data_IF_736294125920
#
_entry.id   IF_736294125920
#
_cell.length_a   1.000
_cell.length_b   1.000
_cell.length_c   1.000
_cell.angle_alpha   90.00
_cell.angle_beta   90.00
_cell.angle_gamma   90.00
#
_symmetry.space_group_name_H-M   'P 1'
#
loop_
_entity.id
_entity.type
_entity.pdbx_description
1 polymer ?
#
# COMPACT_ATOMS: atom_id res chain seq x y z
N UNK A 1 7.58 -112.08 87.91
CA UNK A 1 6.52 -111.28 86.91
C UNK A 1 5.86 -110.12 87.34
N UNK A 2 5.51 -109.20 86.79
CA UNK A 2 4.26 -108.40 86.67
C UNK A 2 4.26 -107.62 88.31
N UNK A 3 4.60 -106.13 88.31
CA UNK A 3 4.39 -105.19 89.18
C UNK A 3 4.48 -103.99 88.08
N UNK A 4 5.46 -104.11 87.14
CA UNK A 4 6.19 -102.90 86.55
C UNK A 4 5.70 -102.19 85.56
N UNK A 5 4.11 -102.54 85.54
CA UNK A 5 2.77 -102.07 84.46
C UNK A 5 1.97 -101.40 85.25
N UNK A 6 2.06 -100.86 86.33
CA UNK A 6 1.14 -100.35 87.54
C UNK A 6 1.31 -98.53 87.15
N UNK A 7 2.86 -98.17 87.13
CA UNK A 7 3.61 -97.10 87.48
C UNK A 7 3.08 -96.03 86.30
N UNK A 8 3.03 -96.27 84.45
CA UNK A 8 3.13 -95.72 83.88
C UNK A 8 1.79 -95.24 83.42
N UNK A 9 0.77 -95.86 83.97
CA UNK A 9 -0.59 -95.40 84.78
C UNK A 9 -0.86 -94.09 85.48
N UNK A 10 0.18 -93.58 86.07
CA UNK A 10 0.24 -93.52 87.35
C UNK A 10 0.96 -91.66 86.90
N UNK A 11 2.16 -91.94 85.89
CA UNK A 11 2.65 -91.04 86.00
C UNK A 11 1.78 -89.73 84.99
N UNK A 12 0.47 -90.64 83.92
CA UNK A 12 0.12 -90.10 83.22
C UNK A 12 -1.50 -88.98 84.11
N UNK A 13 -1.73 -89.71 85.43
CA UNK A 13 -3.02 -88.94 86.35
C UNK A 13 -2.15 -87.40 87.26
N UNK A 14 -1.10 -87.85 87.11
CA UNK A 14 -0.25 -86.57 88.11
C UNK A 14 0.34 -85.54 87.17
N UNK A 15 0.85 -85.92 85.88
CA UNK A 15 0.75 -84.49 85.03
C UNK A 15 -0.12 -83.63 84.55
N UNK A 16 -0.86 -84.14 84.14
CA UNK A 16 -2.26 -83.78 83.27
C UNK A 16 -2.31 -82.59 84.13
N UNK A 17 -2.87 -82.61 85.46
CA UNK A 17 -3.37 -81.29 86.25
C UNK A 17 -1.84 -80.02 86.39
N UNK A 18 -1.04 -80.66 86.66
CA UNK A 18 -0.13 -79.91 86.89
C UNK A 18 0.55 -78.95 85.59
N UNK A 19 -0.04 -79.50 84.34
CA UNK A 19 0.32 -79.18 83.14
C UNK A 19 -1.06 -78.18 82.71
N UNK A 20 -2.25 -78.15 83.64
CA UNK A 20 -3.23 -77.53 83.58
C UNK A 20 -2.99 -76.44 84.25
N UNK A 21 -2.76 -76.51 85.68
CA UNK A 21 -2.08 -75.46 86.14
C UNK A 21 -0.91 -74.54 85.46
N UNK A 22 0.51 -74.72 84.81
CA UNK A 22 1.11 -74.27 84.31
C UNK A 22 0.57 -73.51 82.83
N UNK A 23 -0.32 -74.08 82.24
CA UNK A 23 -0.84 -73.76 81.31
C UNK A 23 -1.74 -72.48 81.52
N UNK A 24 -2.85 -72.58 82.76
CA UNK A 24 -3.39 -71.61 83.32
C UNK A 24 -3.16 -70.30 83.89
N UNK A 25 -1.81 -70.65 84.16
CA UNK A 25 -0.64 -69.29 84.89
C UNK A 25 0.07 -68.72 83.81
N UNK A 26 0.48 -69.45 82.76
CA UNK A 26 0.99 -69.12 81.47
C UNK A 26 -0.16 -67.82 80.35
N UNK A 27 -1.36 -68.65 80.01
CA UNK A 27 -2.07 -67.92 80.00
C UNK A 27 -2.36 -66.11 80.06
N UNK A 28 -2.25 -65.74 81.36
CA UNK A 28 -2.24 -64.61 81.41
C UNK A 28 -1.07 -63.62 81.26
N UNK A 29 -0.18 -64.50 81.52
CA UNK A 29 1.25 -63.70 80.82
C UNK A 29 1.75 -63.56 79.60
N UNK A 30 0.88 -64.46 78.79
CA UNK A 30 0.94 -64.56 76.84
C UNK A 30 0.33 -63.58 76.57
N UNK A 31 -0.99 -62.91 77.54
CA UNK A 31 -2.10 -62.68 77.15
C UNK A 31 -1.44 -60.72 77.60
N UNK A 32 -0.35 -60.49 78.14
CA UNK A 32 -0.06 -59.26 78.67
C UNK A 32 1.30 -59.52 77.39
N UNK A 33 2.00 -60.43 77.29
CA UNK A 33 3.14 -59.53 76.38
C UNK A 33 2.68 -59.98 74.76
N UNK A 34 1.46 -60.02 74.40
CA UNK A 34 0.79 -60.23 73.36
C UNK A 34 -0.13 -58.66 73.16
N UNK A 35 -0.58 -58.27 74.65
CA UNK A 35 -1.44 -57.00 74.64
C UNK A 35 -0.33 -55.54 74.56
N UNK A 36 1.12 -56.33 74.75
CA UNK A 36 2.26 -55.18 75.13
C UNK A 36 3.16 -55.12 73.81
N UNK A 37 2.68 -56.20 73.06
CA UNK A 37 3.42 -56.36 71.59
C UNK A 37 1.69 -55.70 70.49
N UNK A 38 0.81 -56.01 70.79
CA UNK A 38 -0.23 -55.46 70.11
C UNK A 38 -0.44 -53.77 70.42
N UNK A 39 0.00 -53.18 71.59
CA UNK A 39 0.05 -51.68 71.99
C UNK A 39 1.45 -51.27 71.52
N UNK A 40 2.30 -51.99 70.89
CA UNK A 40 3.94 -51.18 70.85
C UNK A 40 3.60 -51.33 68.73
N UNK A 41 3.18 -52.63 68.23
CA UNK A 41 2.52 -52.21 67.24
C UNK A 41 1.58 -51.93 66.44
N UNK A 42 0.41 -51.41 67.81
CA UNK A 42 -0.56 -50.05 67.01
C UNK A 42 0.39 -48.54 67.30
N UNK A 43 1.20 -48.79 68.27
CA UNK A 43 1.77 -47.35 68.69
C UNK A 43 2.89 -46.89 67.17
N UNK A 44 3.95 -48.10 66.55
CA UNK A 44 4.29 -48.02 65.48
C UNK A 44 3.77 -48.05 64.02
N UNK A 45 2.19 -48.47 64.25
CA UNK A 45 1.33 -48.37 62.94
C UNK A 45 0.53 -46.86 62.85
N UNK A 46 0.36 -46.67 64.11
CA UNK A 46 -0.27 -44.48 64.39
C UNK A 46 0.50 -44.28 64.04
N UNK A 47 2.20 -43.89 64.28
CA UNK A 47 3.47 -43.16 63.85
C UNK A 47 3.73 -43.19 62.66
N UNK A 48 3.64 -44.05 61.60
CA UNK A 48 3.80 -44.71 60.46
C UNK A 48 2.79 -44.01 59.59
N UNK A 49 1.10 -44.15 60.34
CA UNK A 49 -0.08 -43.92 59.90
C UNK A 49 0.40 -42.10 59.62
N UNK A 50 0.53 -41.12 60.91
CA UNK A 50 0.97 -39.88 61.29
C UNK A 50 1.86 -39.60 60.08
N UNK A 51 2.93 -40.12 60.04
CA UNK A 51 4.44 -39.61 59.20
C UNK A 51 3.36 -40.04 57.63
N UNK A 52 2.93 -41.19 57.38
CA UNK A 52 2.66 -41.00 55.76
C UNK A 52 1.08 -40.11 55.79
N UNK A 53 0.59 -39.42 56.65
CA UNK A 53 -0.79 -38.57 56.15
C UNK A 53 0.10 -37.17 56.52
N UNK A 54 1.61 -37.03 57.29
CA UNK A 54 2.31 -35.42 57.07
C UNK A 54 2.97 -35.59 56.09
N UNK A 55 3.13 -37.10 55.46
CA UNK A 55 3.82 -36.58 53.74
C UNK A 55 3.31 -36.57 52.36
N UNK A 56 1.79 -37.27 52.49
CA UNK A 56 0.90 -37.25 51.59
C UNK A 56 0.43 -35.30 51.60
N UNK A 57 0.64 -34.65 52.90
CA UNK A 57 0.25 -33.17 53.21
C UNK A 57 0.94 -32.37 52.35
N UNK A 58 2.02 -32.98 52.60
CA UNK A 58 3.33 -32.13 52.31
C UNK A 58 3.41 -32.28 50.88
N UNK A 59 3.37 -33.53 50.50
CA UNK A 59 3.40 -33.60 49.02
C UNK A 59 2.23 -33.17 48.04
N UNK A 60 0.97 -33.01 48.63
CA UNK A 60 -0.33 -32.30 48.09
C UNK A 60 -0.35 -30.31 48.06
N UNK A 61 0.48 -29.83 49.34
CA UNK A 61 1.40 -28.62 49.47
C UNK A 61 2.41 -28.47 48.28
N UNK A 62 3.40 -29.08 48.08
CA UNK A 62 4.33 -29.06 47.48
C UNK A 62 3.15 -29.10 45.72
N UNK A 63 2.81 -29.80 45.49
CA UNK A 63 2.12 -30.04 44.12
C UNK A 63 0.94 -28.95 43.87
N UNK A 64 0.21 -28.00 44.67
CA UNK A 64 -0.64 -27.07 44.91
C UNK A 64 0.41 -25.70 44.99
N UNK A 65 1.32 -26.04 45.09
CA UNK A 65 2.67 -24.49 45.23
C UNK A 65 2.71 -24.40 43.86
N UNK A 66 3.04 -25.94 43.34
CA UNK A 66 3.74 -25.78 41.96
C UNK A 66 2.89 -25.47 40.85
N UNK A 67 1.38 -25.83 40.92
CA UNK A 67 0.22 -25.69 40.22
C UNK A 67 -0.19 -24.50 39.99
N UNK A 68 -0.01 -23.35 41.04
CA UNK A 68 -0.43 -22.09 41.35
C UNK A 68 1.17 -21.12 40.87
N UNK A 69 2.34 -22.25 41.30
CA UNK A 69 3.75 -21.29 40.49
C UNK A 69 3.24 -21.40 38.84
N UNK A 70 2.85 -22.52 38.27
CA UNK A 70 2.69 -22.89 36.67
C UNK A 70 1.49 -21.73 36.24
N UNK A 71 0.72 -21.90 36.80
CA UNK A 71 -0.73 -20.98 36.59
C UNK A 71 -0.15 -19.30 36.80
N UNK A 72 0.32 -19.00 37.27
CA UNK A 72 0.91 -17.62 37.49
C UNK A 72 1.81 -17.26 36.54
N UNK A 73 3.29 -18.21 36.02
CA UNK A 73 3.65 -18.29 34.89
C UNK A 73 3.22 -18.53 33.76
N UNK A 74 1.84 -18.48 33.45
CA UNK A 74 0.88 -18.85 32.16
C UNK A 74 0.58 -17.72 31.92
N UNK A 75 -0.14 -17.36 32.65
CA UNK A 75 -1.15 -15.82 33.22
C UNK A 75 0.36 -14.79 32.63
N UNK A 76 1.56 -15.08 33.43
CA UNK A 76 2.30 -14.01 33.25
C UNK A 76 2.87 -13.75 31.22
N UNK A 77 2.57 -14.71 30.94
CA UNK A 77 3.48 -14.85 29.49
C UNK A 77 1.89 -14.65 28.72
N UNK A 78 0.97 -15.06 29.30
CA UNK A 78 -0.04 -14.23 28.26
C UNK A 78 -0.74 -13.22 28.51
N UNK A 79 -0.32 -12.51 29.23
CA UNK A 79 -0.35 -10.64 29.42
C UNK A 79 0.95 -10.33 28.96
N UNK A 80 2.25 -11.23 28.73
CA UNK A 80 3.29 -10.48 28.01
C UNK A 80 3.06 -10.87 26.38
N UNK A 81 2.45 -11.75 26.00
CA UNK A 81 1.83 -11.87 24.61
C UNK A 81 1.00 -11.34 24.42
N UNK A 82 0.00 -10.63 24.84
CA UNK A 82 -1.11 -9.98 24.19
C UNK A 82 -0.44 -7.90 24.27
N UNK A 83 0.70 -7.96 25.61
CA UNK A 83 1.14 -6.58 25.45
C UNK A 83 1.97 -6.60 24.06
N UNK A 84 2.59 -7.82 23.49
CA UNK A 84 3.88 -7.50 22.49
C UNK A 84 2.55 -7.21 21.34
N UNK A 85 1.82 -7.83 21.57
CA UNK A 85 0.82 -8.81 20.23
C UNK A 85 0.48 -6.44 19.68
N UNK A 86 -0.18 -6.13 21.13
CA UNK A 86 -0.21 -4.52 20.79
C UNK A 86 0.41 -3.80 20.76
N UNK A 87 1.67 -4.02 20.45
CA UNK A 87 3.02 -2.96 20.58
C UNK A 87 3.02 -3.24 19.10
N UNK A 88 3.04 -4.64 18.56
CA UNK A 88 3.32 -4.64 17.06
C UNK A 88 2.00 -4.28 16.06
N UNK A 89 0.91 -4.38 16.54
CA UNK A 89 -0.48 -3.45 15.73
C UNK A 89 -0.16 -2.33 15.69
N UNK A 90 0.39 -1.53 16.86
CA UNK A 90 0.72 -0.29 16.63
C UNK A 90 1.82 0.60 15.63
N UNK A 91 2.91 -0.36 15.73
CA UNK A 91 3.99 -0.47 15.11
C UNK A 91 3.17 -0.47 13.48
N UNK A 92 2.74 -1.65 13.21
CA UNK A 92 2.26 -1.62 12.09
C UNK A 92 1.68 -0.47 11.69
N UNK A 93 0.96 -0.19 12.55
CA UNK A 93 -0.35 1.52 12.04
C UNK A 93 0.84 2.45 11.64
N UNK A 94 1.44 2.23 12.36
CA UNK A 94 2.86 3.87 12.14
C UNK A 94 3.47 3.73 11.02
N UNK A 95 3.67 2.55 10.43
CA UNK A 95 4.69 1.88 9.29
C UNK A 95 3.88 2.08 8.13
N UNK A 96 2.26 1.55 8.15
CA UNK A 96 1.31 2.38 7.10
C UNK A 96 0.82 3.63 6.90
N UNK A 97 0.84 4.24 8.23
CA UNK A 97 1.09 5.84 8.32
C UNK A 97 2.24 6.09 7.66
N UNK A 98 4.02 6.36 8.15
CA UNK A 98 4.61 6.40 7.81
C UNK A 98 4.27 6.57 5.86
N UNK A 99 3.74 5.25 5.49
CA UNK A 99 3.82 5.16 4.20
C UNK A 99 2.86 5.95 3.18
N UNK A 100 1.99 5.62 3.65
CA UNK A 100 0.52 6.83 3.34
C UNK A 100 1.07 8.51 3.32
N UNK A 101 2.23 8.36 4.37
CA UNK A 101 2.42 10.19 4.42
C UNK A 101 3.20 10.48 3.09
N UNK A 102 4.07 9.55 3.20
CA UNK A 102 5.01 9.89 1.65
C UNK A 102 4.36 9.92 0.36
N UNK A 103 3.45 8.71 0.28
CA UNK A 103 2.58 8.54 -0.82
C UNK A 103 1.98 9.87 -1.53
N UNK A 104 1.61 10.50 0.24
CA UNK A 104 0.13 11.70 -0.15
C UNK A 104 1.24 12.81 -0.73
N UNK A 105 2.67 12.79 -0.06
CA UNK A 105 3.56 14.02 -0.09
C UNK A 105 3.50 14.12 -1.72
N UNK A 106 4.23 13.18 -2.48
CA UNK A 106 4.75 12.78 -3.38
C UNK A 106 3.17 13.04 -4.38
N UNK A 107 2.49 12.51 -4.03
CA UNK A 107 1.16 12.90 -4.96
C UNK A 107 0.99 14.50 -5.26
N UNK A 108 1.29 15.05 -3.67
CA UNK A 108 1.13 16.27 -3.88
C UNK A 108 2.01 17.46 -4.04
N UNK A 109 2.83 16.95 -4.03
CA UNK A 109 4.73 17.62 -4.77
C UNK A 109 4.08 16.97 -6.44
N UNK A 110 3.91 16.28 -7.44
CA UNK A 110 3.66 15.58 -8.07
C UNK A 110 2.21 16.61 -9.36
N UNK A 111 1.29 17.08 -8.06
CA UNK A 111 0.16 18.00 -8.87
C UNK A 111 0.47 18.98 -8.71
N UNK A 112 1.33 19.84 -7.72
CA UNK A 112 1.50 21.33 -7.82
C UNK A 112 2.78 21.23 -9.20
N UNK A 113 3.31 20.43 -9.28
CA UNK A 113 4.28 20.07 -10.32
C UNK A 113 3.73 20.67 -11.85
N UNK A 114 2.78 19.60 -11.89
CA UNK A 114 1.71 19.32 -12.91
C UNK A 114 0.41 20.75 -13.26
N UNK A 115 0.48 20.94 -12.04
CA UNK A 115 -0.75 22.78 -12.25
C UNK A 115 0.41 23.72 -12.58
N UNK A 116 1.57 23.72 -11.86
CA UNK A 116 2.29 25.15 -12.52
C UNK A 116 2.75 24.91 -14.12
N UNK A 117 3.01 23.27 -14.43
CA UNK A 117 3.04 23.07 -15.78
C UNK A 117 2.53 23.50 -17.04
N UNK A 118 0.86 23.25 -15.59
CA UNK A 118 -0.24 23.41 -16.85
C UNK A 118 -0.53 24.85 -17.40
N UNK A 119 -0.55 25.44 -15.96
CA UNK A 119 -0.83 26.94 -16.27
C UNK A 119 0.60 27.76 -17.00
N UNK A 120 1.94 27.52 -17.36
CA UNK A 120 2.65 27.54 -18.22
C UNK A 120 2.76 27.72 -19.17
N UNK A 121 2.06 25.88 -19.44
CA UNK A 121 1.59 26.02 -21.27
C UNK A 121 0.33 26.49 -21.61
N UNK A 122 -0.66 26.91 -20.47
CA UNK A 122 -1.61 27.68 -21.21
C UNK A 122 -1.33 29.14 -21.16
N UNK A 123 -0.30 29.67 -20.99
CA UNK A 123 0.24 31.09 -21.28
C UNK A 123 0.91 30.92 -22.05
N UNK A 124 1.98 30.30 -22.39
CA UNK A 124 2.56 29.70 -23.66
C UNK A 124 1.64 29.83 -24.85
N UNK A 125 0.72 29.14 -24.92
CA UNK A 125 -0.39 28.87 -25.89
C UNK A 125 -0.94 29.99 -26.10
N UNK A 126 -1.53 31.46 -24.81
CA UNK A 126 -1.97 32.30 -24.98
C UNK A 126 -1.05 33.46 -25.42
N UNK A 127 0.25 33.42 -25.44
CA UNK A 127 1.13 34.39 -26.35
C UNK A 127 1.36 34.09 -27.42
N UNK A 128 1.48 32.59 -27.72
CA UNK A 128 1.81 32.15 -28.97
C UNK A 128 0.82 32.58 -30.28
N UNK A 129 -0.67 32.27 -29.25
CA UNK A 129 -2.23 33.04 -29.98
C UNK A 129 -2.00 34.65 -30.11
N UNK A 130 -1.96 35.26 -29.51
CA UNK A 130 -1.51 36.90 -29.79
C UNK A 130 -0.52 37.38 -30.65
N UNK A 131 0.84 36.24 -30.61
CA UNK A 131 1.66 36.77 -31.32
C UNK A 131 1.41 36.18 -33.43
N UNK A 132 1.22 35.53 -33.00
CA UNK A 132 0.65 34.42 -34.82
C UNK A 132 -0.62 35.66 -34.71
N UNK A 133 -1.67 36.03 -34.43
CA UNK A 133 -2.12 37.46 -34.82
C UNK A 133 -1.58 38.48 -35.51
N UNK A 134 -0.32 39.31 -34.49
CA UNK A 134 0.34 40.27 -34.97
C UNK A 134 1.05 39.69 -35.79
N UNK A 135 1.50 38.87 -36.18
CA UNK A 135 2.33 38.18 -37.10
C UNK A 135 1.94 38.60 -38.31
N UNK A 136 0.53 37.93 -38.16
CA UNK A 136 -0.37 38.10 -39.50
C UNK A 136 -1.09 39.25 -40.25
N UNK A 137 -1.33 40.30 -39.02
CA UNK A 137 -1.58 41.43 -39.39
C UNK A 137 -0.52 42.26 -40.37
N UNK A 138 0.79 42.53 -39.29
CA UNK A 138 1.78 43.14 -39.90
C UNK A 138 2.23 42.07 -40.96
N UNK A 139 2.03 41.32 -41.42
CA UNK A 139 1.89 40.62 -42.66
C UNK A 139 1.52 41.03 -43.90
N UNK A 140 -0.32 41.26 -43.88
CA UNK A 140 -1.06 41.77 -44.51
C UNK A 140 -0.74 43.55 -44.34
N UNK A 141 0.03 44.09 -43.61
CA UNK A 141 0.40 45.24 -43.53
C UNK A 141 1.49 45.84 -44.74
N UNK A 142 2.29 45.16 -44.20
CA UNK A 142 3.85 44.93 -45.24
C UNK A 142 3.82 44.51 -46.51
N UNK A 143 2.77 43.78 -46.75
CA UNK A 143 2.38 43.18 -48.06
C UNK A 143 1.59 44.33 -48.96
N UNK A 144 0.41 44.73 -48.31
CA UNK A 144 -0.48 45.64 -49.21
C UNK A 144 0.57 46.47 -49.42
N UNK A 145 1.28 47.32 -48.14
CA UNK A 145 2.51 48.54 -48.72
C UNK A 145 3.32 48.27 -50.16
N UNK A 146 4.22 46.82 -49.86
CA UNK A 146 4.79 46.13 -51.18
C UNK A 146 3.81 46.09 -52.56
N UNK A 147 2.86 45.95 -52.46
CA UNK A 147 1.89 45.69 -53.53
C UNK A 147 1.77 46.79 -53.94
N UNK A 148 1.18 48.03 -53.03
CA UNK A 148 1.03 49.50 -53.59
C UNK A 148 2.16 50.50 -54.13
N UNK A 149 3.48 49.92 -54.10
CA UNK A 149 4.49 50.21 -54.48
C UNK A 149 4.86 49.52 -55.89
N UNK A 150 4.57 48.28 -56.02
CA UNK A 150 4.62 47.43 -57.47
C UNK A 150 3.65 48.34 -57.90
N UNK A 151 2.74 48.86 -57.80
CA UNK A 151 1.35 49.40 -58.63
C UNK A 151 1.88 51.16 -58.81
N UNK A 152 2.49 51.78 -57.98
CA UNK A 152 3.18 53.16 -58.24
C UNK A 152 4.45 52.50 -59.27
N UNK A 153 5.31 51.98 -59.13
CA UNK A 153 6.23 51.60 -59.95
C UNK A 153 6.00 51.37 -61.30
N UNK A 154 4.84 50.42 -61.41
CA UNK A 154 4.31 50.32 -62.72
C UNK A 154 3.79 51.38 -63.49
N UNK A 155 2.94 52.10 -62.65
CA UNK A 155 2.39 53.07 -63.41
C UNK A 155 3.16 53.93 -64.06
N UNK A 156 4.65 54.62 -63.22
CA UNK A 156 5.55 54.62 -63.40
C UNK A 156 6.26 54.49 -64.67
N UNK A 157 6.61 53.44 -64.59
CA UNK A 157 6.95 53.04 -66.22
C UNK A 157 6.26 52.88 -66.95
N UNK A 158 4.47 52.40 -66.85
CA UNK A 158 3.86 52.83 -67.98
C UNK A 158 4.21 54.10 -68.75
N UNK A 159 3.70 54.99 -67.69
CA UNK A 159 4.17 56.77 -67.87
C UNK A 159 5.06 56.80 -69.01
N UNK A 160 6.65 56.43 -68.65
CA UNK A 160 7.39 56.52 -69.04
C UNK A 160 7.99 56.04 -70.16
N UNK A 161 7.08 54.91 -70.20
CA UNK A 161 6.80 54.34 -71.81
C UNK A 161 5.73 54.91 -72.65
N UNK A 162 4.86 55.68 -72.48
CA UNK A 162 4.00 56.30 -73.15
C UNK A 162 4.58 57.32 -73.59
N UNK A 163 5.53 57.99 -72.98
CA UNK A 163 6.32 59.15 -73.15
C UNK A 163 7.40 58.86 -74.66
N UNK A 164 7.90 57.72 -74.28
CA UNK A 164 8.91 57.05 -75.31
C UNK A 164 7.91 56.88 -76.49
N UNK A 165 6.92 56.04 -76.69
CA UNK A 165 6.21 55.76 -77.85
C UNK A 165 5.62 57.07 -78.59
N UNK A 166 5.34 58.21 -77.98
CA UNK A 166 5.16 60.09 -78.30
C UNK A 166 5.75 60.34 -78.82
N UNK A 167 7.36 60.01 -78.45
CA UNK A 167 8.73 60.96 -79.21
C UNK A 167 9.31 59.58 -80.31
N UNK A 168 9.60 58.69 -80.64
CA UNK A 168 9.54 57.78 -81.20
C UNK A 168 9.01 57.67 -82.32
N UNK A 169 7.74 57.30 -82.18
CA UNK A 169 6.80 57.05 -83.38
C UNK A 169 5.85 58.18 -83.25
N UNK A 170 6.25 59.93 -83.44
CA UNK A 170 5.74 60.61 -83.43
C UNK A 170 4.49 60.87 -85.02
N UNK A 171 5.27 60.10 -85.63
CA UNK A 171 4.73 59.97 -87.59
C UNK A 171 3.87 59.04 -87.72
N UNK A 172 3.39 57.93 -86.89
CA UNK A 172 3.03 56.98 -86.88
C UNK A 172 1.61 56.35 -86.12
N UNK A 173 0.24 57.23 -86.26
CA UNK A 173 -0.76 57.09 -85.40
C UNK A 173 -1.48 55.61 -84.96
N UNK A 174 -0.80 54.99 -86.21
CA UNK A 174 -1.41 53.09 -85.93
C UNK A 174 -0.30 53.01 -85.02
N UNK A 175 1.27 52.88 -85.11
CA UNK A 175 1.66 52.13 -84.26
C UNK A 175 1.87 52.71 -82.56
N UNK A 176 1.43 53.88 -82.19
CA UNK A 176 1.24 54.87 -81.18
C UNK A 176 -0.10 54.09 -80.45
N UNK A 177 -0.68 53.40 -80.97
CA UNK A 177 -2.68 53.31 -80.24
C UNK A 177 -2.11 51.77 -80.36
N UNK A 178 -1.82 51.02 -81.13
CA UNK A 178 -0.73 49.57 -80.63
C UNK A 178 0.05 49.16 -79.61
N UNK A 179 1.18 50.44 -79.29
CA UNK A 179 1.59 50.39 -78.18
C UNK A 179 0.87 50.46 -77.02
N UNK A 180 0.30 51.97 -77.64
CA UNK A 180 -0.29 52.38 -75.56
C UNK A 180 -1.36 51.08 -75.51
N UNK A 181 -2.23 50.35 -76.17
CA UNK A 181 -2.68 49.76 -75.77
C UNK A 181 -2.20 48.49 -75.28
N UNK A 182 -0.69 48.27 -75.92
CA UNK A 182 -0.06 46.84 -75.62
C UNK A 182 0.35 47.20 -73.83
N UNK A 183 0.98 48.68 -73.35
CA UNK A 183 1.40 49.57 -71.95
C UNK A 183 0.39 49.22 -71.47
N UNK A 184 -1.18 49.63 -71.66
CA UNK A 184 -2.50 50.01 -70.78
C UNK A 184 -2.67 48.28 -70.55
N UNK A 185 -2.78 47.42 -71.32
CA UNK A 185 -3.36 46.08 -70.84
C UNK A 185 -1.77 45.40 -70.00
N UNK A 186 -1.04 45.89 -69.89
CA UNK A 186 0.23 45.07 -69.19
C UNK A 186 -0.09 45.90 -67.31
N UNK A 187 -0.18 46.98 -67.53
CA UNK A 187 -0.46 47.69 -66.50
C UNK A 187 -1.86 47.36 -65.72
N UNK A 188 -2.68 47.02 -66.39
CA UNK A 188 -4.38 46.35 -66.24
C UNK A 188 -4.02 45.18 -65.53
N UNK A 189 -3.08 44.28 -66.36
CA UNK A 189 -2.64 42.61 -65.57
C UNK A 189 -1.92 42.72 -64.16
N UNK A 190 -1.16 43.86 -64.14
CA UNK A 190 -0.45 44.45 -62.71
C UNK A 190 -1.34 44.20 -61.65
N UNK A 191 -2.30 45.28 -62.40
CA UNK A 191 -3.50 45.52 -61.42
C UNK A 191 -4.45 44.60 -60.87
N UNK A 192 -4.61 44.16 -61.69
CA UNK A 192 -6.11 42.72 -61.56
C UNK A 192 -4.97 41.64 -60.67
N UNK A 193 -3.78 41.30 -61.11
CA UNK A 193 -2.46 40.46 -59.97
C UNK A 193 -2.53 40.46 -58.68
N UNK A 194 -2.68 42.11 -58.72
CA UNK A 194 -2.10 42.91 -57.37
C UNK A 194 -3.58 42.43 -56.63
N UNK A 195 -4.61 42.95 -56.70
CA UNK A 195 -5.94 42.96 -56.44
C UNK A 195 -5.83 41.05 -55.98
N UNK A 196 -6.16 40.50 -57.05
CA UNK A 196 -6.14 38.65 -56.63
C UNK A 196 -5.51 37.96 -55.45
N UNK A 197 -4.06 38.81 -55.09
CA UNK A 197 -3.31 38.22 -54.26
C UNK A 197 -3.86 39.11 -53.17
N UNK A 198 -4.20 40.22 -53.22
CA UNK A 198 -4.83 40.62 -51.93
C UNK A 198 -6.39 39.76 -51.40
N UNK A 199 -6.87 39.49 -52.00
CA UNK A 199 -8.04 38.78 -52.18
C UNK A 199 -7.94 37.24 -51.15
N UNK A 200 -6.27 36.79 -51.87
CA UNK A 200 -5.64 34.93 -51.60
C UNK A 200 -5.47 35.33 -50.04
N UNK A 201 -4.61 36.63 -49.90
CA UNK A 201 -4.06 36.63 -48.62
C UNK A 201 -4.76 36.85 -47.72
N UNK A 202 -5.82 37.57 -47.67
CA UNK A 202 -7.36 37.86 -46.83
C UNK A 202 -7.89 36.20 -46.26
N UNK A 203 -7.93 35.78 -47.73
CA UNK A 203 -8.39 34.13 -47.10
C UNK A 203 -7.30 32.96 -46.40
N UNK A 204 -6.46 33.49 -46.98
CA UNK A 204 -5.09 32.48 -46.21
C UNK A 204 -5.28 33.27 -44.72
N UNK A 205 -5.28 34.66 -44.21
CA UNK A 205 -5.46 34.89 -42.96
C UNK A 205 -6.47 34.01 -42.12
N UNK A 206 -7.69 34.19 -42.35
CA UNK A 206 -8.55 33.68 -42.28
C UNK A 206 -8.44 32.21 -42.08
N UNK A 207 -8.14 31.39 -42.78
CA UNK A 207 -7.33 30.11 -42.59
C UNK A 207 -6.50 29.86 -41.67
N UNK A 208 -5.50 31.02 -41.15
CA UNK A 208 -4.84 30.87 -40.53
C UNK A 208 -5.39 31.53 -38.34
N UNK A 209 -6.41 32.21 -38.74
CA UNK A 209 -7.50 32.41 -37.87
C UNK A 209 -7.71 31.17 -36.91
N UNK A 210 -8.34 30.59 -37.89
CA UNK A 210 -9.03 29.35 -37.88
C UNK A 210 -8.55 28.32 -37.32
N UNK A 211 -7.49 28.39 -37.64
CA UNK A 211 -5.95 27.54 -37.25
C UNK A 211 -5.74 27.82 -35.75
N UNK A 212 -5.12 28.61 -35.53
CA UNK A 212 -4.92 29.44 -34.53
C UNK A 212 -5.87 28.81 -33.43
N UNK A 213 -7.37 29.05 -33.61
CA UNK A 213 -8.42 28.73 -33.07
C UNK A 213 -8.45 27.33 -32.61
N UNK A 214 -8.35 26.56 -33.35
CA UNK A 214 -8.87 25.24 -33.36
C UNK A 214 -7.30 24.89 -32.71
N UNK A 215 -5.93 25.39 -33.20
CA UNK A 215 -4.76 24.29 -31.75
C UNK A 215 -4.85 25.65 -30.75
N UNK A 216 -5.82 26.61 -30.15
CA UNK A 216 -6.05 26.56 -28.82
C UNK A 216 -7.06 26.19 -28.29
N UNK A 217 -8.10 25.60 -29.13
CA UNK A 217 -9.32 25.06 -28.12
C UNK A 217 -8.87 23.27 -28.17
N UNK A 218 -8.19 22.46 -29.48
CA UNK A 218 -7.72 21.41 -29.08
C UNK A 218 -6.38 21.63 -27.56
N UNK A 219 -5.97 22.83 -27.43
CA UNK A 219 -4.40 22.47 -26.37
C UNK A 219 -5.34 22.72 -25.14
N UNK A 220 -6.05 23.53 -25.03
CA UNK A 220 -7.47 23.98 -23.61
C UNK A 220 -7.68 22.47 -23.21
N UNK A 221 -8.15 21.59 -24.29
CA UNK A 221 -9.48 20.58 -24.02
C UNK A 221 -8.29 19.48 -24.02
N UNK A 222 -7.16 19.39 -24.54
CA UNK A 222 -5.85 18.60 -23.81
C UNK A 222 -5.34 18.32 -22.07
N UNK A 223 -5.37 19.87 -21.52
CA UNK A 223 -5.17 20.35 -20.42
C UNK A 223 -6.41 19.73 -19.69
N UNK A 224 -7.87 20.54 -20.28
CA UNK A 224 -9.03 19.72 -19.47
C UNK A 224 -9.33 18.51 -19.29
N UNK A 225 -8.75 17.56 -20.35
CA UNK A 225 -8.82 16.31 -20.29
C UNK A 225 -7.96 15.42 -19.47
N UNK A 226 -6.76 16.01 -19.69
CA UNK A 226 -5.71 15.40 -18.87
C UNK A 226 -6.06 16.08 -17.37
N UNK A 227 -6.33 17.29 -16.98
CA UNK A 227 -7.12 17.72 -15.74
C UNK A 227 -7.96 16.74 -14.85
N UNK A 228 -9.02 16.17 -15.72
CA UNK A 228 -10.31 15.60 -15.78
C UNK A 228 -9.78 14.13 -15.53
N UNK A 229 -9.04 13.20 -15.83
CA UNK A 229 -8.49 12.01 -15.83
C UNK A 229 -8.02 11.70 -14.25
N UNK A 230 -7.14 13.16 -13.84
CA UNK A 230 -6.46 13.28 -12.43
C UNK A 230 -6.97 13.28 -11.41
N UNK A 231 -8.73 13.53 -11.38
CA UNK A 231 -9.72 13.87 -10.27
C UNK A 231 -10.36 12.52 -9.83
N UNK A 232 -10.37 11.60 -11.21
CA UNK A 232 -10.32 10.33 -10.89
C UNK A 232 -9.17 9.14 -9.99
N UNK A 233 -8.37 9.64 -10.52
CA UNK A 233 -6.46 8.95 -9.96
C UNK A 233 -7.02 9.18 -8.88
N UNK A 234 -7.14 10.03 -8.43
CA UNK A 234 -6.90 10.87 -6.72
C UNK A 234 -7.66 10.15 -6.13
N UNK A 235 -9.27 9.91 -5.99
CA UNK A 235 -10.09 9.23 -5.51
C UNK A 235 -10.63 7.99 -5.74
N UNK A 236 -10.08 7.22 -6.80
CA UNK A 236 -10.55 5.66 -7.26
C UNK A 236 -9.21 4.76 -7.21
N UNK A 237 -7.65 5.36 -6.76
CA UNK A 237 -6.46 4.44 -6.48
C UNK A 237 -5.89 4.32 -5.41
N UNK A 238 -6.40 5.16 -4.45
CA UNK A 238 -6.24 5.26 -2.78
C UNK A 238 -7.15 4.78 -1.84
N UNK A 239 -8.20 4.17 -2.36
CA UNK A 239 -9.34 3.44 -2.03
C UNK A 239 -10.01 1.91 -1.71
N UNK A 240 -9.68 1.75 -3.30
CA UNK A 240 -9.82 0.19 -3.90
C UNK A 240 -8.90 -1.00 -4.00
N UNK A 241 -8.77 -2.16 -3.43
CA UNK A 241 -8.92 -3.38 -3.84
C UNK A 241 -7.39 -4.68 -3.67
N UNK A 242 -6.18 -3.57 -3.49
CA UNK A 242 -5.31 -4.14 -2.56
C UNK A 242 -4.85 -5.07 -1.52
N UNK A 243 -5.07 -3.90 -0.39
CA UNK A 243 -5.02 -4.38 0.74
C UNK A 243 -6.11 -5.14 1.26
N UNK A 244 -6.79 -5.69 1.10
CA UNK A 244 -7.83 -5.91 1.81
C UNK A 244 -7.49 -8.02 0.98
N UNK A 245 -7.03 -7.96 0.12
CA UNK A 245 -6.80 -9.57 -0.38
C UNK A 245 -5.32 -9.87 -0.08
N UNK A 246 -4.68 -8.96 0.65
CA UNK A 246 -3.26 -9.17 1.22
C UNK A 246 -3.64 -9.33 2.84
N UNK A 247 -4.71 -8.91 3.37
CA UNK A 247 -5.09 -9.51 4.57
C UNK A 247 -5.73 -10.96 4.79
N UNK A 248 -6.70 -10.95 4.40
CA UNK A 248 -7.37 -12.64 3.97
C UNK A 248 -6.28 -13.44 3.82
N UNK A 249 -5.19 -13.47 3.06
CA UNK A 249 -4.28 -14.49 2.77
C UNK A 249 -3.28 -14.87 3.86
N UNK A 250 -3.33 -13.37 4.98
CA UNK A 250 -2.38 -13.49 5.98
C UNK A 250 -2.84 -14.33 7.31
N UNK A 251 -4.44 -13.93 7.84
CA UNK A 251 -4.95 -14.50 8.59
C UNK A 251 -4.97 -16.51 8.06
N UNK A 252 -4.88 -16.53 7.07
CA UNK A 252 -5.25 -17.93 6.65
C UNK A 252 -3.75 -19.04 6.87
N UNK A 253 -2.20 -18.09 6.97
CA UNK A 253 -0.73 -18.14 7.63
C UNK A 253 -0.72 -18.55 9.02
N UNK A 254 -1.61 -17.97 9.51
CA UNK A 254 -1.00 -17.92 10.88
C UNK A 254 -1.92 -18.33 12.26
N UNK A 255 -2.98 -19.17 11.46
CA UNK A 255 -4.05 -20.10 12.02
C UNK A 255 -3.52 -21.61 11.95
N UNK A 256 -2.44 -22.21 11.13
CA UNK A 256 -1.82 -23.02 10.49
C UNK A 256 -0.33 -23.40 10.71
N UNK A 257 0.23 -22.83 11.75
CA UNK A 257 1.59 -23.19 12.34
C UNK A 257 1.32 -24.19 13.41
N UNK A 258 1.72 -25.48 13.27
CA UNK A 258 1.94 -26.32 14.69
C UNK A 258 2.91 -25.59 15.98
N UNK A 259 2.17 -25.89 16.92
CA UNK A 259 3.15 -25.26 17.91
C UNK A 259 4.09 -26.21 18.35
N UNK A 260 4.42 -27.15 17.62
CA UNK A 260 5.35 -28.52 17.88
C UNK A 260 6.58 -28.14 17.72
N UNK A 261 7.33 -27.41 17.02
CA UNK A 261 8.42 -27.15 16.19
C UNK A 261 9.56 -26.66 16.95
N UNK A 262 8.51 -25.68 18.17
CA UNK A 262 10.15 -25.20 18.80
C UNK A 262 10.80 -25.98 19.50
N UNK A 263 10.57 -27.34 20.22
CA UNK A 263 11.28 -27.65 21.45
C UNK A 263 12.13 -28.46 20.43
N UNK A 264 12.51 -28.38 19.81
CA UNK A 264 13.54 -29.60 19.38
C UNK A 264 15.12 -29.52 18.52
N UNK A 265 15.70 -28.32 19.09
CA UNK A 265 17.26 -28.23 19.10
C UNK A 265 17.69 -27.12 20.53
N UNK A 266 17.33 -27.89 21.59
CA UNK A 266 18.41 -27.67 22.66
C UNK A 266 18.59 -29.43 22.68
N UNK A 267 19.72 -30.12 22.45
CA UNK A 267 20.54 -31.52 23.04
C UNK A 267 22.05 -31.36 22.47
#
# INVERSE_FOLDING_TARGET
MSVLGMFDKLSGIIYEPIKLITDWTREPLKGREHRRSIEVQEHTIKAESEARMNEASHIANIEDRQKKVDAELEIKKNTEVQRILAEIEEIKKDKDFERMKAVSEAIMQYQQHLTKLNVSAINAIGHMQLELREKAQNLVYDKTIKYKQLQDSAYSQAYEEMQRIEKDFSDNEVAKNILYKSVDTRLANIVITAQNFLIELNNDIAVLNKSINFLTERGQSFIEDHLGQFHVVANGSLLSEQNTLMIQNREKVITDVPIDTVTKNID
#
